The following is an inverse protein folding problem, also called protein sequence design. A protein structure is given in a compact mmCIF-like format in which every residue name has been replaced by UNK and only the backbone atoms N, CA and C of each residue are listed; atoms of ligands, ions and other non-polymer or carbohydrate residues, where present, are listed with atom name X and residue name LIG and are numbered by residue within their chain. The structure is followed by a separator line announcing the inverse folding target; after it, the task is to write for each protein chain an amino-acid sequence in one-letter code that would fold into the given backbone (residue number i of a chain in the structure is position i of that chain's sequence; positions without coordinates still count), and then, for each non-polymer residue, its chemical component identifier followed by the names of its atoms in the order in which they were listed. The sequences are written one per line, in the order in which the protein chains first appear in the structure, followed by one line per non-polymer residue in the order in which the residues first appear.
data_IF_210870812025
#
_entry.id   IF_210870812025
#
_cell.length_a   1.000
_cell.length_b   1.000
_cell.length_c   1.000
_cell.angle_alpha   90.00
_cell.angle_beta   90.00
_cell.angle_gamma   90.00
#
_symmetry.space_group_name_H-M   'P 1'
#
loop_
_entity.id
_entity.type
_entity.pdbx_description
1 polymer ?
#
# COMPACT_ATOMS: atom_id res chain seq x y z
N UNK A 1 6.53 8.40 -16.89
CA UNK A 1 5.98 7.28 -17.27
C UNK A 1 5.30 6.99 -18.37
N UNK A 2 4.97 7.42 -19.33
CA UNK A 2 4.82 7.19 -20.77
C UNK A 2 5.18 6.46 -21.26
N UNK A 3 6.75 6.79 -22.01
CA UNK A 3 7.68 6.57 -22.76
C UNK A 3 7.74 4.86 -22.47
N UNK A 4 8.24 4.41 -21.04
CA UNK A 4 7.89 3.06 -21.13
C UNK A 4 6.78 2.41 -21.37
N UNK A 5 6.10 2.79 -20.95
CA UNK A 5 4.58 1.87 -21.28
C UNK A 5 4.45 1.76 -22.70
N UNK A 6 4.40 3.30 -23.16
CA UNK A 6 4.93 2.96 -24.77
C UNK A 6 5.40 2.02 -25.86
N UNK A 7 6.77 1.59 -25.10
CA UNK A 7 7.18 0.72 -25.21
C UNK A 7 6.87 -1.02 -25.51
N UNK A 8 6.16 -0.40 -24.01
CA UNK A 8 5.56 -2.07 -23.75
C UNK A 8 4.29 -2.53 -24.77
N UNK A 9 3.73 -1.65 -24.71
CA UNK A 9 2.51 -1.87 -25.85
C UNK A 9 2.83 -2.12 -27.28
N UNK A 10 3.43 -1.36 -27.82
CA UNK A 10 4.46 -1.68 -29.00
C UNK A 10 4.88 -2.58 -29.47
N UNK A 11 5.37 -2.97 -28.20
CA UNK A 11 6.11 -4.43 -28.71
C UNK A 11 4.83 -6.07 -28.10
N UNK A 12 4.28 -5.64 -27.24
CA UNK A 12 3.23 -6.46 -26.73
C UNK A 12 2.38 -6.63 -28.13
N UNK A 13 2.12 -5.48 -28.66
CA UNK A 13 0.96 -5.50 -30.27
C UNK A 13 1.74 -5.98 -31.35
N UNK A 14 2.91 -5.96 -31.50
CA UNK A 14 3.86 -7.03 -32.69
C UNK A 14 4.24 -7.54 -32.78
N UNK A 15 4.42 -8.53 -31.19
CA UNK A 15 4.52 -10.30 -30.72
C UNK A 15 2.93 -10.65 -31.21
N UNK A 16 1.84 -10.26 -30.58
CA UNK A 16 0.29 -10.60 -30.97
C UNK A 16 0.18 -10.60 -32.32
N UNK A 17 0.66 -10.03 -33.10
CA UNK A 17 0.40 -9.70 -34.94
C UNK A 17 1.25 -10.74 -35.33
N UNK A 18 2.66 -10.96 -34.90
CA UNK A 18 3.50 -11.61 -35.23
C UNK A 18 3.17 -12.76 -35.07
N UNK A 19 2.49 -13.38 -34.03
CA UNK A 19 2.34 -14.83 -33.54
C UNK A 19 1.24 -14.96 -33.97
N UNK A 20 0.39 -14.04 -34.36
CA UNK A 20 -1.38 -14.35 -35.12
C UNK A 20 -1.99 -14.70 -33.15
N UNK A 21 -1.17 -13.88 -31.88
CA UNK A 21 -2.50 -14.65 -31.15
C UNK A 21 -2.80 -12.94 -30.64
N UNK A 22 -4.68 -13.41 -29.74
CA UNK A 22 -5.12 -11.97 -29.42
C UNK A 22 -4.11 -11.51 -28.16
N UNK A 23 -4.64 -10.17 -28.06
CA UNK A 23 -4.24 -9.59 -26.89
C UNK A 23 -5.23 -9.46 -25.72
N UNK A 24 -4.93 -9.94 -24.55
CA UNK A 24 -6.06 -10.21 -23.64
C UNK A 24 -5.20 -8.71 -22.15
N UNK A 25 -6.23 -7.64 -22.44
CA UNK A 25 -6.43 -7.26 -21.34
C UNK A 25 -6.32 -7.65 -19.83
N UNK A 26 -5.61 -6.88 -19.19
CA UNK A 26 -5.64 -7.38 -17.18
C UNK A 26 -5.80 -6.39 -16.72
N UNK A 27 -6.49 -5.87 -15.75
CA UNK A 27 -6.14 -4.89 -14.80
C UNK A 27 -4.94 -4.86 -13.51
N UNK A 28 -4.78 -4.24 -13.76
CA UNK A 28 -2.99 -4.13 -12.82
C UNK A 28 -3.67 -4.41 -11.38
N UNK A 29 -4.87 -3.88 -10.91
CA UNK A 29 -4.92 -4.50 -9.75
C UNK A 29 -5.39 -5.97 -9.31
N UNK A 30 -6.69 -6.02 -10.46
CA UNK A 30 -6.72 -7.21 -10.04
C UNK A 30 -5.77 -8.66 -10.34
N UNK A 31 -4.45 -8.17 -11.26
CA UNK A 31 -3.36 -9.18 -11.04
C UNK A 31 -2.73 -9.04 -10.08
N UNK A 32 -2.89 -7.93 -9.25
CA UNK A 32 -2.63 -8.63 -7.93
C UNK A 32 -3.10 -9.36 -6.44
N UNK A 33 -4.79 -9.07 -6.91
CA UNK A 33 -5.20 -9.66 -6.31
C UNK A 33 -5.17 -10.86 -6.25
N UNK A 34 -5.78 -11.31 -7.89
CA UNK A 34 -5.53 -13.09 -7.90
C UNK A 34 -4.49 -13.73 -7.69
N UNK A 35 -3.03 -12.80 -7.64
CA UNK A 35 -1.86 -13.32 -7.38
C UNK A 35 -2.07 -13.75 -6.02
N UNK A 36 -1.97 -12.80 -5.00
CA UNK A 36 -2.22 -13.11 -4.17
C UNK A 36 -3.05 -13.94 -3.17
N UNK A 37 -4.64 -14.12 -4.01
CA UNK A 37 -5.30 -15.22 -3.45
C UNK A 37 -5.06 -16.90 -3.72
N UNK A 38 -4.45 -16.58 -5.02
CA UNK A 38 -3.59 -18.01 -5.65
C UNK A 38 -2.59 -18.29 -4.71
N UNK A 39 -1.26 -17.67 -4.16
CA UNK A 39 -0.42 -17.90 -3.45
C UNK A 39 -1.18 -18.00 -1.57
N UNK A 40 -2.28 -17.36 -1.17
CA UNK A 40 -2.34 -17.40 -0.11
C UNK A 40 -3.71 -18.55 0.21
N UNK A 41 -3.97 -18.66 -0.32
CA UNK A 41 -5.47 -19.61 -0.57
C UNK A 41 -6.72 -18.37 0.10
N UNK A 42 -6.75 -17.22 -0.31
CA UNK A 42 -7.67 -16.95 0.07
C UNK A 42 -9.06 -16.51 -0.72
N UNK A 43 -10.32 -16.53 -0.12
CA UNK A 43 -11.36 -17.23 -0.76
C UNK A 43 -12.15 -15.61 -1.01
N UNK A 44 -12.78 -15.20 -0.30
CA UNK A 44 -13.69 -13.71 -0.28
C UNK A 44 -12.68 -12.84 0.64
N UNK A 45 -11.64 -12.17 0.62
CA UNK A 45 -11.18 -11.29 1.44
C UNK A 45 -11.68 -10.02 1.46
N UNK A 46 -11.52 -9.37 2.24
CA UNK A 46 -11.54 -7.76 2.02
C UNK A 46 -9.81 -7.37 1.53
N UNK A 47 -9.79 -6.85 0.30
CA UNK A 47 -8.49 -6.53 0.25
C UNK A 47 -7.72 -5.07 0.40
N UNK A 48 -6.61 -5.21 0.93
CA UNK A 48 -5.96 -3.68 1.22
C UNK A 48 -4.92 -3.81 0.31
N UNK A 49 -5.12 -2.85 -0.74
CA UNK A 49 -3.51 -2.70 -2.19
C UNK A 49 -3.59 -1.54 -1.94
N UNK A 50 -2.10 -1.44 -1.71
CA UNK A 50 -1.09 -1.00 -1.41
C UNK A 50 0.21 -0.42 -1.62
N UNK A 51 0.51 0.62 -2.94
CA UNK A 51 1.26 0.35 -3.75
C UNK A 51 2.01 1.99 -3.49
N UNK A 52 3.12 2.20 -4.78
CA UNK A 52 3.54 3.60 -5.42
C UNK A 52 2.20 4.78 -5.64
N UNK A 53 1.54 3.97 -6.63
CA UNK A 53 0.59 4.49 -7.55
C UNK A 53 -1.08 4.71 -6.81
N UNK A 54 -1.44 2.84 -6.52
CA UNK A 54 -2.95 3.34 -5.85
C UNK A 54 -2.68 3.20 -3.99
N UNK A 55 -3.69 3.16 -3.47
CA UNK A 55 -4.03 3.08 -1.82
C UNK A 55 -5.97 2.68 -2.12
N UNK A 56 -5.82 1.78 -2.10
CA UNK A 56 -7.89 1.31 -2.32
C UNK A 56 -8.10 0.09 -1.39
N UNK A 57 -8.95 0.25 -0.68
CA UNK A 57 -9.48 -1.18 0.19
C UNK A 57 -10.84 -1.81 -1.06
N UNK A 58 -10.92 -3.01 -1.12
CA UNK A 58 -11.59 -3.28 -2.70
C UNK A 58 -12.45 -4.46 -1.49
N UNK A 59 -13.08 -5.14 -1.97
CA UNK A 59 -14.25 -6.25 -1.52
C UNK A 59 -15.05 -6.84 -3.15
N UNK A 60 -15.14 -7.96 -3.47
CA UNK A 60 -15.33 -8.56 -4.39
C UNK A 60 -17.16 -9.07 -4.02
N UNK A 61 -17.93 -8.22 -4.33
CA UNK A 61 -19.17 -8.30 -4.24
C UNK A 61 -20.33 -8.76 -5.23
N UNK A 62 -20.76 -8.92 -5.45
CA UNK A 62 -22.18 -9.38 -6.88
C UNK A 62 -21.45 -9.15 -8.44
N UNK A 63 -20.29 -11.03 -7.70
CA UNK A 63 -19.38 -10.61 -9.23
C UNK A 63 -18.26 -9.74 -9.60
N UNK A 64 -18.21 -8.69 -9.02
CA UNK A 64 -17.70 -7.52 -9.73
C UNK A 64 -16.39 -6.60 -8.32
N UNK A 65 -15.47 -6.33 -8.72
CA UNK A 65 -14.55 -5.91 -7.69
C UNK A 65 -15.27 -4.48 -7.30
N UNK A 66 -15.51 -3.95 -6.18
CA UNK A 66 -15.79 -2.65 -5.52
C UNK A 66 -15.35 -1.88 -4.53
N UNK A 67 -14.59 -0.67 -4.99
CA UNK A 67 -13.68 -0.13 -3.81
C UNK A 67 -14.70 0.80 -2.86
N UNK A 68 -14.56 0.24 -1.62
CA UNK A 68 -14.86 0.75 -0.74
C UNK A 68 -14.25 1.91 0.06
N UNK A 69 -12.84 2.15 -0.60
CA UNK A 69 -12.73 3.08 0.16
C UNK A 69 -10.62 3.30 -0.26
N UNK A 70 -10.58 4.83 -0.45
CA UNK A 70 -9.11 5.06 -1.02
C UNK A 70 -8.74 6.32 -0.66
N UNK A 71 -7.16 6.35 -1.43
CA UNK A 71 -6.90 7.77 -0.93
C UNK A 71 -7.24 8.79 -1.79
N UNK A 72 -7.79 9.94 -1.11
CA UNK A 72 -8.34 10.96 -1.96
C UNK A 72 -7.31 12.28 -2.95
N UNK A 73 -6.28 11.46 -2.77
CA UNK A 73 -5.31 12.51 -2.93
C UNK A 73 -3.43 11.98 -3.31
N UNK A 74 -3.40 11.32 -2.38
CA UNK A 74 -1.24 10.35 -2.77
C UNK A 74 -1.87 8.90 -2.66
N UNK A 75 -1.57 8.06 -3.29
CA UNK A 75 -1.15 6.96 -2.79
C UNK A 75 0.02 6.68 -1.32
N UNK A 76 -0.31 5.83 -0.49
CA UNK A 76 0.67 5.47 0.61
C UNK A 76 2.53 5.47 0.06
N UNK A 77 2.12 4.97 -0.80
CA UNK A 77 3.45 4.74 -1.15
C UNK A 77 4.11 5.82 -1.49
N UNK A 78 3.56 6.83 -2.59
CA UNK A 78 4.54 7.99 -2.95
C UNK A 78 4.24 9.01 -1.59
N UNK A 79 3.32 9.05 -0.51
CA UNK A 79 3.70 9.30 0.32
C UNK A 79 4.64 9.38 0.98
N UNK A 80 5.36 7.72 1.26
CA UNK A 80 6.57 7.41 2.31
C UNK A 80 7.77 7.82 1.14
N UNK A 81 7.52 7.83 -0.34
CA UNK A 81 8.76 8.35 -0.94
C UNK A 81 8.92 9.60 -0.71
N UNK A 82 7.69 10.93 -0.87
CA UNK A 82 8.42 11.67 -0.58
C UNK A 82 8.57 12.00 0.85
N UNK A 83 8.25 11.61 1.48
CA UNK A 83 8.66 12.04 3.28
C UNK A 83 10.50 11.42 3.10
N UNK A 84 10.56 10.01 2.71
CA UNK A 84 12.20 9.83 2.45
C UNK A 84 12.95 10.66 2.15
N UNK A 85 12.19 11.56 0.99
CA UNK A 85 13.30 12.89 0.50
C UNK A 85 13.30 14.01 1.41
N UNK A 86 12.20 13.98 1.85
CA UNK A 86 12.18 15.39 3.21
C UNK A 86 13.66 15.38 3.97
N UNK A 87 13.25 14.06 4.35
CA UNK A 87 14.49 13.28 5.47
C UNK A 87 15.90 13.14 4.44
N UNK A 88 16.28 13.25 3.27
CA UNK A 88 17.14 12.59 2.73
C UNK A 88 17.88 11.68 2.80
N UNK A 89 16.82 10.34 2.81
CA UNK A 89 17.15 8.87 2.99
C UNK A 89 17.16 8.61 1.57
N UNK A 90 18.22 7.38 1.36
CA UNK A 90 18.84 6.73 0.19
C UNK A 90 17.58 6.11 -0.24
N UNK A 91 17.44 6.24 -1.94
CA UNK A 91 16.16 5.42 -2.66
C UNK A 91 17.05 3.94 -3.09
N UNK A 92 18.30 3.58 -2.11
CA UNK A 92 18.58 1.82 -2.45
C UNK A 92 18.37 1.05 -1.07
N UNK A 93 17.87 0.42 -1.07
CA UNK A 93 16.43 -0.30 -2.20
C UNK A 93 15.64 0.10 -2.60
N UNK A 94 14.92 0.27 -1.79
CA UNK A 94 13.87 1.32 -1.72
C UNK A 94 13.40 2.66 -0.63
N UNK A 95 13.09 3.51 -0.65
CA UNK A 95 12.24 4.61 0.05
C UNK A 95 11.73 4.25 0.86
N UNK A 96 10.75 3.62 0.62
CA UNK A 96 9.62 3.32 2.07
C UNK A 96 10.40 2.16 2.81
N UNK A 97 11.18 0.53 2.29
CA UNK A 97 12.23 0.18 3.08
C UNK A 97 12.77 0.58 3.99
N UNK A 98 13.77 1.82 3.34
CA UNK A 98 14.57 2.74 4.32
C UNK A 98 13.95 3.35 5.22
N UNK A 99 12.60 4.09 5.04
CA UNK A 99 11.55 4.40 6.32
C UNK A 99 11.09 3.47 7.59
N UNK A 100 10.99 1.66 7.02
CA UNK A 100 10.66 1.03 7.96
C UNK A 100 11.94 0.71 8.31
N UNK A 101 12.86 0.13 8.20
CA UNK A 101 14.50 -0.17 9.20
C UNK A 101 14.73 1.33 9.73
N UNK A 102 14.40 2.63 9.23
CA UNK A 102 14.66 4.07 10.23
C UNK A 102 13.59 3.79 11.51
N UNK A 103 12.55 3.68 11.31
CA UNK A 103 11.12 3.20 12.34
C UNK A 103 11.60 2.34 13.11
N UNK A 104 12.25 1.36 12.60
CA UNK A 104 12.31 0.04 14.02
C UNK A 104 13.31 1.12 15.10
N UNK A 105 14.02 2.02 14.27
CA UNK A 105 15.05 2.63 15.92
C UNK A 105 14.22 3.91 16.28
N UNK A 106 12.92 4.15 15.99
CA UNK A 106 12.39 5.32 16.57
C UNK A 106 11.73 4.46 17.70
N UNK A 107 11.43 5.87 18.83
CA UNK A 107 11.05 5.22 20.20
C UNK A 107 10.05 6.34 21.14
N UNK A 108 9.75 7.81 20.03
CA UNK A 108 8.71 8.62 20.34
C UNK A 108 8.19 9.12 19.42
N UNK A 109 6.79 8.84 19.73
CA UNK A 109 5.64 9.26 18.53
C UNK A 109 5.21 10.91 18.53
N UNK A 110 5.85 11.56 17.45
CA UNK A 110 5.31 12.85 16.95
C UNK A 110 3.78 13.13 16.64
N UNK A 111 2.87 13.66 16.86
CA UNK A 111 1.22 13.23 16.94
C UNK A 111 1.64 14.24 14.98
N UNK A 112 1.00 13.65 14.31
CA UNK A 112 0.48 13.71 13.07
C UNK A 112 -1.22 13.57 13.23
N UNK A 113 -1.28 14.62 12.06
CA UNK A 113 -2.90 14.95 12.05
C UNK A 113 -3.28 13.85 11.30
N UNK A 114 -4.43 12.99 11.93
CA UNK A 114 -5.24 12.23 11.20
C UNK A 114 -6.18 12.32 10.47
N UNK A 115 -6.31 12.12 9.50
CA UNK A 115 -7.56 12.58 8.29
C UNK A 115 -8.01 10.89 7.62
N UNK A 116 -9.07 10.58 8.34
CA UNK A 116 -9.99 9.75 7.41
C UNK A 116 -11.26 10.43 7.60
N UNK A 117 -11.71 10.18 6.03
CA UNK A 117 -13.34 10.78 6.26
C UNK A 117 -14.17 9.74 5.52
N UNK A 118 -14.70 9.14 6.42
CA UNK A 118 -15.77 8.06 5.96
C UNK A 118 -14.88 6.67 5.72
N UNK A 119 -14.85 6.23 4.67
CA UNK A 119 -14.17 4.93 3.93
C UNK A 119 -12.59 5.80 3.44
N UNK A 120 -12.22 6.71 3.15
CA UNK A 120 -11.41 7.52 2.84
C UNK A 120 -10.20 7.92 3.57
N UNK A 121 -8.99 8.46 2.77
CA UNK A 121 -8.30 8.79 3.49
C UNK A 121 -7.24 9.79 3.15
N UNK A 122 -6.93 11.07 3.49
CA UNK A 122 -5.93 11.90 3.19
C UNK A 122 -4.93 12.05 3.59
N UNK A 123 -3.81 12.12 2.37
CA UNK A 123 -2.18 12.05 3.30
C UNK A 123 -1.52 13.69 2.71
N UNK A 124 -1.67 13.97 1.55
CA UNK A 124 -1.37 15.31 1.22
C UNK A 124 -1.24 16.27 2.42
N UNK A 125 -2.02 16.41 3.64
CA UNK A 125 -1.69 17.38 4.59
C UNK A 125 -0.89 16.64 5.78
N UNK A 126 -0.94 15.05 6.17
CA UNK A 126 -0.22 15.10 6.75
C UNK A 126 1.33 15.31 6.42
N UNK A 127 1.64 15.15 4.79
CA UNK A 127 3.13 15.59 4.20
C UNK A 127 3.21 17.32 4.60
N UNK A 128 2.23 17.42 3.96
CA UNK A 128 2.92 19.28 4.27
C UNK A 128 3.14 19.59 5.85
N UNK A 129 2.70 19.04 6.41
CA UNK A 129 2.44 19.39 7.79
C UNK A 129 4.13 18.81 8.26
N UNK A 130 4.57 17.36 8.18
CA UNK A 130 6.03 16.79 8.05
C UNK A 130 6.91 17.84 7.49
N UNK A 131 6.67 18.04 6.32
CA UNK A 131 8.07 18.54 5.48
C UNK A 131 8.34 20.57 6.40
N UNK A 132 6.98 20.88 6.88
CA UNK A 132 7.68 22.20 7.95
C UNK A 132 7.93 21.76 8.89
N UNK A 133 7.93 20.95 9.32
CA UNK A 133 7.66 20.41 11.06
C UNK A 133 9.41 19.74 11.13
N UNK A 134 9.74 19.41 10.18
CA UNK A 134 10.84 18.00 10.52
C UNK A 134 12.06 18.52 10.31
N UNK A 135 12.46 19.51 9.83
CA UNK A 135 13.48 20.36 9.64
C UNK A 135 13.38 20.92 11.50
N UNK A 136 12.67 21.66 12.38
CA UNK A 136 12.41 22.10 13.17
C UNK A 136 12.69 21.44 14.41
N UNK A 137 12.14 19.73 13.96
CA UNK A 137 12.16 19.26 15.19
C UNK A 137 13.45 18.52 15.15
N UNK A 138 13.89 17.85 14.56
CA UNK A 138 15.70 17.09 13.96
C UNK A 138 16.30 18.08 14.45
N UNK A 139 16.58 19.57 14.27
CA UNK A 139 17.47 20.57 14.63
C UNK A 139 17.51 21.06 15.72
N UNK A 140 16.29 21.12 16.71
CA UNK A 140 16.35 21.23 18.60
C UNK A 140 16.26 19.91 18.92
N UNK A 141 16.70 18.98 18.13
CA UNK A 141 17.04 17.58 18.90
C UNK A 141 16.00 17.04 19.83
N UNK A 142 14.67 17.57 19.48
CA UNK A 142 13.32 17.06 20.07
C UNK A 142 13.16 15.49 19.53
N UNK A 143 13.21 15.66 18.38
CA UNK A 143 13.18 14.10 17.58
C UNK A 143 13.55 13.69 16.86
N UNK A 144 13.93 12.45 16.13
CA UNK A 144 15.09 12.08 15.60
C UNK A 144 14.48 11.90 14.13
N UNK A 145 15.00 11.84 13.16
CA UNK A 145 14.35 11.70 11.51
C UNK A 145 13.88 9.64 11.73
N UNK A 146 14.58 8.73 12.93
CA UNK A 146 14.01 7.92 13.29
C UNK A 146 12.59 8.09 14.00
N UNK A 147 12.21 9.13 14.97
CA UNK A 147 11.12 9.36 15.43
C UNK A 147 10.17 9.39 14.49
N UNK A 148 10.63 10.24 13.32
CA UNK A 148 9.63 11.20 12.63
C UNK A 148 9.09 10.06 11.73
N UNK A 149 10.10 8.83 10.95
CA UNK A 149 9.76 7.55 10.68
C UNK A 149 8.68 6.71 10.94
N UNK A 150 8.77 6.52 12.38
CA UNK A 150 7.74 5.88 13.32
C UNK A 150 6.49 6.71 13.60
N UNK A 151 6.81 7.74 13.61
CA UNK A 151 5.20 8.49 13.66
C UNK A 151 4.72 8.14 12.53
N UNK A 152 4.78 8.57 11.38
CA UNK A 152 4.29 8.99 10.45
C UNK A 152 3.55 7.58 10.06
N UNK A 153 4.57 6.02 9.88
CA UNK A 153 4.42 4.69 9.70
C UNK A 153 3.10 4.57 10.60
N UNK A 154 3.23 4.69 11.49
CA UNK A 154 2.30 4.24 13.10
C UNK A 154 0.88 5.30 12.85
N UNK A 155 0.73 6.34 12.32
CA UNK A 155 -0.03 7.39 12.05
C UNK A 155 -0.72 6.81 10.85
N UNK A 156 -0.14 6.51 9.79
CA UNK A 156 -0.45 6.02 8.35
C UNK A 156 -1.11 4.68 8.64
N UNK A 157 -0.90 3.62 9.45
CA UNK A 157 -0.73 2.65 8.84
C UNK A 157 -2.75 2.25 9.83
N UNK A 158 -2.39 3.05 10.85
CA UNK A 158 -3.73 3.50 11.98
C UNK A 158 -5.31 3.77 11.31
N UNK A 159 -4.53 4.55 9.79
CA UNK A 159 -5.21 4.69 9.19
C UNK A 159 -6.25 3.64 8.24
N UNK A 160 -5.34 3.31 7.45
CA UNK A 160 -5.11 1.77 6.54
C UNK A 160 -6.20 0.68 7.47
N UNK A 161 -5.56 0.50 8.44
CA UNK A 161 -6.18 -0.42 9.20
C UNK A 161 -7.84 -0.24 9.46
N UNK A 162 -8.17 1.21 10.03
CA UNK A 162 -9.04 1.57 10.48
C UNK A 162 -10.51 1.27 8.84
N UNK A 163 -10.03 1.82 8.27
CA UNK A 163 -10.65 1.97 7.24
C UNK A 163 -11.05 0.53 6.39
N UNK A 164 -9.97 -0.13 6.81
CA UNK A 164 -10.29 -2.45 6.46
C UNK A 164 -10.79 -2.60 7.21
N UNK A 165 -10.58 -2.18 8.65
CA UNK A 165 -12.04 -2.83 9.80
C UNK A 165 -13.23 -2.27 9.18
N UNK A 166 -13.37 -1.17 9.06
CA UNK A 166 -14.69 -0.91 8.12
C UNK A 166 -15.36 -1.55 7.25
N UNK A 167 -14.82 -1.99 6.21
CA UNK A 167 -15.10 -2.54 5.07
C UNK A 167 -15.39 -3.86 5.34
N UNK A 168 -14.28 -4.55 6.01
CA UNK A 168 -14.78 -5.86 6.70
C UNK A 168 -16.18 -6.18 7.74
N UNK A 169 -16.50 -5.10 8.56
CA UNK A 169 -17.55 -5.17 9.01
C UNK A 169 -18.60 -4.57 8.31
N UNK A 170 -18.41 -3.72 7.21
CA UNK A 170 -19.52 -3.51 5.84
C UNK A 170 -20.11 -4.98 5.34
N UNK A 171 -19.24 -5.53 4.77
CA UNK A 171 -18.91 -7.22 3.90
C UNK A 171 -19.24 -7.77 4.42
N UNK A 172 -19.19 -8.32 5.98
CA UNK A 172 -18.97 -9.29 6.79
C UNK A 172 -17.94 -10.31 6.65
N UNK A 173 -16.78 -9.97 5.85
CA UNK A 173 -15.63 -10.69 5.43
C UNK A 173 -15.35 -11.48 6.96
N UNK A 174 -14.52 -12.16 6.82
CA UNK A 174 -13.47 -12.68 7.92
C UNK A 174 -12.29 -12.91 7.69
N UNK A 175 -11.95 -12.52 6.01
CA UNK A 175 -10.68 -12.67 5.48
C UNK A 175 -10.08 -11.31 5.06
N UNK A 176 -8.77 -11.06 5.09
CA UNK A 176 -8.37 -9.68 4.95
C UNK A 176 -7.07 -10.02 3.68
N UNK A 177 -6.33 -9.83 3.03
CA UNK A 177 -5.57 -9.97 1.95
C UNK A 177 -4.86 -8.44 1.45
N UNK A 178 -3.28 -8.25 2.07
CA UNK A 178 -3.24 -7.09 1.98
C UNK A 178 -1.92 -7.46 0.61
N UNK A 179 -1.91 -6.63 -0.99
CA UNK A 179 -1.26 -6.76 -1.57
C UNK A 179 -0.51 -5.01 -2.02
N UNK A 180 0.22 -5.25 -3.31
CA UNK A 180 0.81 -3.83 -3.88
C UNK A 180 2.35 -4.13 -2.10
N UNK A 181 3.54 -2.86 -3.34
CA UNK A 181 4.83 -3.17 -2.23
C UNK A 181 4.67 -2.79 -1.02
N UNK A 182 4.07 -1.68 -0.79
CA UNK A 182 3.74 -1.01 0.53
C UNK A 182 3.22 -2.23 1.43
N UNK A 183 2.52 -3.34 0.96
CA UNK A 183 1.76 -4.65 1.39
C UNK A 183 2.96 -5.31 2.49
N UNK A 184 4.01 -5.32 2.16
CA UNK A 184 5.48 -5.70 2.63
C UNK A 184 5.89 -5.24 4.08
N UNK A 185 5.39 -4.26 4.40
CA UNK A 185 6.30 -3.63 5.41
C UNK A 185 5.66 -4.37 6.73
N UNK A 186 6.42 -4.88 7.41
CA UNK A 186 5.93 -5.74 8.68
C UNK A 186 5.53 -5.00 9.66
N UNK A 187 5.48 -3.92 9.98
CA UNK A 187 4.50 -3.08 10.85
C UNK A 187 3.43 -2.93 10.22
N UNK A 188 2.54 -2.86 9.03
CA UNK A 188 1.69 -2.51 8.61
C UNK A 188 0.78 -4.27 8.52
N UNK A 189 1.39 -5.19 8.46
CA UNK A 189 1.07 -6.47 8.63
C UNK A 189 0.57 -6.65 10.05
N UNK A 190 1.83 -6.26 11.06
CA UNK A 190 1.33 -6.36 12.27
C UNK A 190 0.42 -5.95 12.93
N UNK A 191 -0.15 -4.67 12.51
CA UNK A 191 -1.14 -3.56 12.89
C UNK A 191 -2.45 -4.30 12.71
N UNK A 192 -1.98 -5.09 11.28
CA UNK A 192 -3.55 -5.81 10.79
C UNK A 192 -3.79 -6.88 11.27
N UNK A 193 -2.91 -7.83 11.83
CA UNK A 193 -3.05 -9.03 12.33
C UNK A 193 -3.59 -8.96 13.78
N UNK A 194 -3.14 -7.84 14.35
CA UNK A 194 -3.83 -7.42 15.71
C UNK A 194 -5.30 -7.16 15.85
N UNK A 195 -5.59 -6.20 14.35
CA UNK A 195 -7.08 -6.28 14.14
C UNK A 195 -7.92 -7.82 14.07
N UNK A 196 -7.25 -8.38 12.66
CA UNK A 196 -7.99 -9.58 12.61
C UNK A 196 -8.15 -10.26 13.60
N UNK A 197 -7.28 -10.41 14.45
CA UNK A 197 -7.51 -11.52 15.77
C UNK A 197 -8.30 -10.95 16.70
N UNK A 198 -8.52 -9.72 16.66
CA UNK A 198 -9.59 -9.29 17.48
C UNK A 198 -11.36 -9.62 16.93
N UNK A 199 -11.35 -9.16 15.29
CA UNK A 199 -12.20 -9.43 14.94
C UNK A 199 -12.79 -11.11 14.78
N UNK A 200 -11.21 -12.12 15.42
CA UNK A 200 -11.46 -13.52 14.93
C UNK A 200 -11.69 -13.88 13.14
N UNK A 201 -11.26 -13.34 12.54
CA UNK A 201 -10.85 -12.97 11.43
C UNK A 201 -8.98 -13.32 11.10
N UNK A 202 -9.26 -14.15 9.36
CA UNK A 202 -7.53 -14.00 9.16
C UNK A 202 -6.87 -13.45 8.25
N UNK A 203 -5.74 -13.18 8.36
CA UNK A 203 -4.88 -11.87 7.76
C UNK A 203 -4.20 -12.97 6.41
N UNK A 204 -4.21 -12.80 5.38
CA UNK A 204 -3.72 -13.53 3.82
C UNK A 204 -2.45 -12.01 3.83
N UNK A 205 -1.06 -11.88 3.91
CA UNK A 205 -0.12 -11.20 3.27
C UNK A 205 1.03 -12.20 2.66
N UNK A 206 1.45 -11.25 1.16
CA UNK A 206 2.54 -12.45 0.47
C UNK A 206 3.75 -11.60 0.67
N UNK A 207 4.88 -12.39 0.79
CA UNK A 207 6.48 -11.40 0.30
C UNK A 207 6.79 -10.88 -0.87
N UNK A 208 7.71 -10.21 -0.88
CA UNK A 208 8.10 -9.32 -1.90
C UNK A 208 8.35 -10.10 -3.06
N UNK A 209 8.03 -11.12 -3.31
CA UNK A 209 8.20 -11.91 -4.59
C UNK A 209 7.05 -11.70 -5.18
N UNK A 210 5.89 -11.60 -4.77
CA UNK A 210 4.49 -11.46 -4.76
C UNK A 210 3.99 -10.53 -4.92
N UNK A 211 4.09 -9.51 -3.87
CA UNK A 211 3.45 -8.30 -3.68
C UNK A 211 4.09 -7.44 -4.42
N UNK A 212 5.12 -7.42 -5.55
CA UNK A 212 6.15 -6.38 -5.72
C UNK A 212 5.51 -6.86 -6.96
N UNK A 213 5.41 -5.82 -8.33
CA UNK A 213 5.05 -5.93 -9.61
C UNK A 213 5.71 -7.02 -10.39
N UNK A 214 5.24 -8.03 -10.98
CA UNK A 214 5.71 -9.00 -11.94
C UNK A 214 5.32 -9.28 -12.96
N UNK A 215 5.34 -9.80 -14.26
CA UNK A 215 5.06 -10.17 -15.00
C UNK A 215 3.83 -11.48 -15.03
N UNK A 216 3.98 -12.53 -13.85
CA UNK A 216 2.98 -13.62 -13.75
C UNK A 216 1.94 -12.93 -13.52
N UNK A 217 1.50 -12.30 -12.22
CA UNK A 217 0.65 -11.82 -11.70
C UNK A 217 -0.66 -11.17 -12.63
N UNK A 218 -0.16 -10.80 -13.81
CA UNK A 218 -0.65 -10.28 -15.05
C UNK A 218 -1.21 -11.18 -15.75
N UNK A 219 -0.23 -12.40 -16.03
CA UNK A 219 -0.76 -13.75 -16.61
C UNK A 219 -1.83 -14.76 -15.90
N UNK A 220 -1.78 -14.24 -14.51
CA UNK A 220 -2.60 -15.09 -13.89
C UNK A 220 -3.64 -14.64 -13.99
N UNK A 221 -4.27 -12.85 -13.79
CA UNK A 221 -5.09 -12.18 -13.79
C UNK A 221 -5.87 -12.05 -15.09
#
# INVERSE_FOLDING_TARGET
MGAPLQVGAVIARTLAQLWKKPVIPVNHCVGHIEMGRLITGAKNPVILYVSGGNTQVISYLNQCYCIFGETLDIAVGNCLDRFARILKLSNEPSPGYNIEQLAKKGSRFYPLPYVVKGMDISLSGILSHIEKEAPILVKSGKFSDADLCFSLQETVFAMLVEITERAMAHCGSKEVLIVGGVGCNERLQQMMNIMVNERKAKLFATDERFCIDNGAMIAQG
#
